data_IF_819193747159
#
_entry.id   IF_819193747159
#
_cell.length_a   1.000
_cell.length_b   1.000
_cell.length_c   1.000
_cell.angle_alpha   90.00
_cell.angle_beta   90.00
_cell.angle_gamma   90.00
#
_symmetry.space_group_name_H-M   'P 1'
#
loop_
_entity.id
_entity.type
_entity.pdbx_description
1 polymer ?
#
# COMPACT_ATOMS: atom_id res chain seq x y z
N UNK A 1 23.03 -28.60 -21.27
CA UNK A 1 23.17 -30.20 -20.06
C UNK A 1 24.62 -30.45 -20.21
N UNK A 2 25.00 -30.75 -19.07
CA UNK A 2 26.50 -31.46 -18.76
C UNK A 2 26.50 -32.80 -19.51
N UNK A 3 27.88 -33.07 -20.40
CA UNK A 3 27.80 -34.56 -20.79
C UNK A 3 28.24 -35.90 -19.71
N UNK A 4 28.52 -35.20 -18.28
CA UNK A 4 28.40 -35.73 -17.17
C UNK A 4 27.34 -36.37 -16.68
N UNK A 5 26.46 -35.36 -17.15
CA UNK A 5 25.17 -35.57 -16.50
C UNK A 5 24.17 -36.62 -17.06
N UNK A 6 24.01 -36.29 -18.07
CA UNK A 6 23.76 -36.92 -18.91
C UNK A 6 24.08 -38.62 -19.11
N UNK A 7 24.98 -38.89 -19.06
CA UNK A 7 25.90 -40.21 -18.96
C UNK A 7 25.52 -40.49 -17.51
N UNK A 8 25.10 -39.86 -16.22
CA UNK A 8 24.67 -40.66 -14.93
C UNK A 8 23.16 -40.80 -15.24
N UNK A 9 22.43 -39.52 -16.12
CA UNK A 9 21.09 -40.33 -16.10
C UNK A 9 20.71 -41.43 -17.07
N UNK A 10 21.47 -41.55 -17.81
CA UNK A 10 21.58 -42.99 -18.73
C UNK A 10 21.69 -44.44 -17.85
N UNK A 11 22.23 -44.18 -16.76
CA UNK A 11 22.54 -45.65 -15.57
C UNK A 11 21.35 -45.58 -14.78
N UNK A 12 20.77 -45.00 -14.38
CA UNK A 12 19.45 -44.83 -13.89
C UNK A 12 18.45 -45.59 -14.80
N UNK A 13 17.30 -46.13 -13.66
CA UNK A 13 16.05 -46.26 -14.26
C UNK A 13 15.36 -45.32 -14.70
N UNK A 14 14.51 -45.68 -16.18
CA UNK A 14 13.85 -44.46 -16.82
C UNK A 14 13.41 -43.75 -16.44
N UNK A 15 12.48 -43.95 -15.21
CA UNK A 15 11.14 -43.52 -14.88
C UNK A 15 12.03 -42.61 -13.65
N UNK A 16 13.35 -42.59 -12.73
CA UNK A 16 13.92 -41.32 -11.93
C UNK A 16 14.86 -40.61 -12.65
N UNK A 17 15.23 -41.05 -14.12
CA UNK A 17 16.26 -39.98 -14.67
C UNK A 17 15.20 -39.41 -15.48
N UNK A 18 13.96 -39.51 -15.64
CA UNK A 18 12.92 -38.36 -16.26
C UNK A 18 12.30 -37.41 -15.35
N UNK A 19 12.08 -38.41 -14.13
CA UNK A 19 11.81 -37.05 -12.45
C UNK A 19 12.96 -36.17 -12.74
N UNK A 20 14.02 -36.37 -12.17
CA UNK A 20 15.37 -35.82 -12.14
C UNK A 20 15.18 -35.06 -13.36
N UNK A 21 15.15 -35.30 -14.48
CA UNK A 21 15.01 -34.45 -15.77
C UNK A 21 14.10 -33.12 -15.62
N UNK A 22 13.07 -33.42 -15.08
CA UNK A 22 11.88 -32.70 -15.27
C UNK A 22 12.03 -31.53 -14.07
N UNK A 23 12.68 -32.25 -12.83
CA UNK A 23 13.36 -31.16 -11.92
C UNK A 23 14.25 -30.22 -12.49
N UNK A 24 15.17 -30.92 -13.05
CA UNK A 24 16.44 -30.01 -13.10
C UNK A 24 16.11 -28.82 -14.47
N UNK A 25 14.82 -29.08 -15.33
CA UNK A 25 14.35 -28.01 -16.03
C UNK A 25 13.44 -27.19 -15.62
N UNK A 26 12.78 -27.61 -14.53
CA UNK A 26 12.10 -26.84 -13.43
C UNK A 26 13.35 -26.02 -12.76
N UNK A 27 13.89 -26.02 -12.25
CA UNK A 27 15.24 -25.32 -11.48
C UNK A 27 15.90 -24.29 -12.45
N UNK A 28 16.45 -25.40 -13.75
CA UNK A 28 16.51 -23.68 -14.79
C UNK A 28 15.93 -23.05 -15.47
N UNK A 29 14.17 -23.02 -14.85
CA UNK A 29 13.03 -22.46 -15.47
C UNK A 29 12.84 -21.45 -14.17
N UNK A 30 13.38 -21.61 -12.69
CA UNK A 30 13.03 -20.78 -11.95
C UNK A 30 14.18 -19.77 -12.18
N UNK A 31 14.38 -18.68 -13.48
CA UNK A 31 14.25 -17.66 -13.82
C UNK A 31 14.60 -16.88 -12.56
N UNK A 32 16.28 -17.48 -11.62
CA UNK A 32 17.01 -16.48 -11.57
C UNK A 32 17.16 -15.60 -12.79
N UNK A 33 16.54 -14.34 -13.08
CA UNK A 33 16.60 -13.40 -13.77
C UNK A 33 18.07 -12.77 -12.89
N UNK A 34 18.82 -13.09 -14.02
CA UNK A 34 20.48 -12.10 -14.01
C UNK A 34 20.14 -10.92 -13.79
N UNK A 35 19.64 -10.37 -13.17
CA UNK A 35 18.98 -9.02 -12.49
C UNK A 35 20.16 -8.49 -12.66
N UNK A 36 20.86 -7.19 -14.19
CA UNK A 36 22.07 -6.95 -14.45
C UNK A 36 22.19 -6.07 -13.43
N UNK A 37 23.43 -5.16 -12.86
CA UNK A 37 23.73 -4.55 -11.97
C UNK A 37 23.07 -2.63 -12.29
N UNK A 38 22.19 -2.82 -13.75
CA UNK A 38 22.38 -1.54 -14.26
C UNK A 38 21.05 -1.70 -14.20
N UNK A 39 19.95 -2.78 -14.33
CA UNK A 39 18.62 -2.81 -14.14
C UNK A 39 18.20 -2.45 -12.91
N UNK A 40 18.85 -3.21 -11.96
CA UNK A 40 18.46 -2.82 -10.90
C UNK A 40 18.71 -1.17 -10.20
N UNK A 41 19.97 -0.79 -10.39
CA UNK A 41 20.16 0.77 -10.45
C UNK A 41 19.26 1.43 -11.14
N UNK A 42 18.60 0.81 -12.16
CA UNK A 42 17.41 1.97 -12.75
C UNK A 42 16.14 1.79 -12.10
N UNK A 43 15.52 0.58 -11.42
CA UNK A 43 14.62 0.13 -10.32
C UNK A 43 14.76 0.87 -9.12
N UNK A 44 16.10 0.72 -8.61
CA UNK A 44 16.10 1.75 -7.19
C UNK A 44 16.47 3.46 -7.36
N UNK A 45 16.73 3.93 -8.61
CA UNK A 45 16.63 5.51 -8.89
C UNK A 45 14.88 5.92 -9.21
N UNK A 46 13.95 4.89 -9.76
CA UNK A 46 12.82 5.05 -10.24
C UNK A 46 11.96 5.07 -8.86
N UNK A 47 12.34 3.64 -7.99
CA UNK A 47 11.90 3.82 -6.71
C UNK A 47 12.02 4.97 -6.00
N UNK A 48 13.11 5.97 -5.38
CA UNK A 48 13.60 7.06 -4.65
C UNK A 48 12.78 8.27 -5.19
N UNK A 49 12.54 7.70 -6.70
CA UNK A 49 11.98 9.06 -7.37
C UNK A 49 10.61 9.45 -7.10
N UNK A 50 9.82 7.74 -7.41
CA UNK A 50 8.20 7.33 -6.49
C UNK A 50 8.41 8.17 -4.89
N UNK A 51 9.62 7.77 -4.14
CA UNK A 51 9.11 7.65 -2.76
C UNK A 51 8.82 9.48 -2.75
N UNK A 52 9.98 10.23 -3.40
CA UNK A 52 10.12 11.86 -2.84
C UNK A 52 8.71 11.78 -3.25
N UNK A 53 8.04 11.87 -4.31
CA UNK A 53 6.95 12.34 -4.70
C UNK A 53 5.85 12.03 -4.14
N UNK A 54 5.82 11.02 -3.20
CA UNK A 54 4.71 10.49 -2.12
C UNK A 54 4.88 11.39 -0.97
N UNK A 55 6.14 11.48 -0.29
CA UNK A 55 6.43 12.62 0.85
C UNK A 55 6.08 14.14 0.43
N UNK A 56 6.24 14.33 -0.73
CA UNK A 56 5.76 15.47 -1.11
C UNK A 56 4.25 15.68 -1.35
N UNK A 57 3.86 14.41 -1.72
CA UNK A 57 2.32 14.78 -1.84
C UNK A 57 1.83 14.65 -0.46
N UNK A 58 2.15 13.82 0.70
CA UNK A 58 2.09 13.81 1.77
C UNK A 58 2.01 14.71 2.74
N UNK A 59 3.03 15.57 2.37
CA UNK A 59 3.55 16.94 3.08
C UNK A 59 2.81 18.11 2.79
N UNK A 60 2.13 17.57 1.48
CA UNK A 60 1.13 19.04 0.84
C UNK A 60 -0.04 19.04 1.49
N UNK A 61 -0.59 17.89 1.59
CA UNK A 61 -2.00 17.23 2.33
C UNK A 61 -2.04 17.36 3.62
N UNK A 62 -0.64 17.37 4.17
CA UNK A 62 -0.91 17.72 5.68
C UNK A 62 -1.10 19.24 6.27
N UNK A 63 -0.03 19.85 5.13
CA UNK A 63 -0.55 21.11 5.34
C UNK A 63 -1.70 22.05 5.12
N UNK A 64 -2.53 21.30 3.90
CA UNK A 64 -3.92 21.61 3.29
C UNK A 64 -4.82 21.40 4.53
N UNK A 65 -4.81 20.24 5.35
CA UNK A 65 -5.79 19.80 6.33
C UNK A 65 -5.48 21.06 7.10
N UNK A 66 -4.28 21.06 8.01
CA UNK A 66 -3.82 22.25 8.79
C UNK A 66 -4.92 23.66 8.21
N UNK A 67 -4.76 24.11 7.01
CA UNK A 67 -5.15 25.86 6.79
C UNK A 67 -6.64 25.56 6.51
N UNK A 68 -7.23 24.62 6.31
CA UNK A 68 -8.43 24.37 5.69
C UNK A 68 -8.93 23.02 6.59
N UNK A 69 -9.20 23.28 8.00
CA UNK A 69 -9.86 22.73 8.33
C UNK A 69 -11.32 22.08 8.15
N UNK A 70 -12.54 21.17 7.87
CA UNK A 70 -13.06 20.86 7.28
C UNK A 70 -14.08 19.86 8.67
N UNK A 71 -15.26 20.26 9.17
CA UNK A 71 -15.90 19.08 10.20
C UNK A 71 -16.00 17.98 9.26
N UNK A 72 -15.16 16.74 10.98
CA UNK A 72 -15.17 15.30 10.26
C UNK A 72 -16.47 14.14 9.87
N UNK A 73 -17.99 15.31 10.47
CA UNK A 73 -18.70 14.35 9.92
C UNK A 73 -19.73 14.42 8.55
N UNK A 74 -19.27 16.19 8.49
CA UNK A 74 -20.15 16.33 7.36
C UNK A 74 -19.68 17.43 6.39
N UNK A 75 -17.97 17.36 6.57
CA UNK A 75 -16.85 17.79 5.78
C UNK A 75 -17.61 19.52 5.54
N UNK A 76 -18.17 20.51 5.85
CA UNK A 76 -18.45 21.43 6.02
C UNK A 76 -17.00 22.31 6.30
N UNK A 77 -16.60 23.36 5.69
CA UNK A 77 -15.83 24.23 5.78
C UNK A 77 -15.98 25.21 7.18
N UNK A 78 -15.31 25.98 8.07
CA UNK A 78 -15.42 26.99 8.82
C UNK A 78 -15.90 28.33 8.06
N UNK A 79 -16.29 28.12 7.27
CA UNK A 79 -16.63 29.63 6.42
C UNK A 79 -18.41 28.98 6.22
N UNK A 80 -19.37 28.18 5.76
CA UNK A 80 -20.03 27.44 5.79
C UNK A 80 -20.67 27.21 7.04
N UNK A 81 -20.54 27.48 8.03
CA UNK A 81 -21.05 26.96 9.84
C UNK A 81 -20.32 27.86 10.69
N UNK A 82 -21.27 28.33 11.19
CA UNK A 82 -21.23 29.73 12.19
C UNK A 82 -20.39 29.32 13.41
N UNK A 83 -19.98 28.26 13.84
CA UNK A 83 -18.99 27.77 14.67
C UNK A 83 -18.40 26.32 14.38
N UNK A 84 -17.15 26.38 14.55
CA UNK A 84 -16.16 24.99 14.09
C UNK A 84 -15.33 24.63 15.78
N UNK A 85 -15.59 23.44 16.50
CA UNK A 85 -14.97 23.27 17.69
C UNK A 85 -13.98 22.27 17.14
N UNK A 86 -12.82 22.60 18.23
CA UNK A 86 -11.61 21.71 17.49
C UNK A 86 -11.11 20.77 19.08
N UNK A 87 -11.02 19.53 18.79
CA UNK A 87 -10.34 18.74 19.91
C UNK A 87 -9.14 18.33 19.79
N UNK A 88 -8.26 18.20 20.81
CA UNK A 88 -6.65 18.54 21.17
C UNK A 88 -6.31 17.16 19.88
N UNK A 89 -7.04 16.08 19.57
CA UNK A 89 -7.15 15.20 18.64
C UNK A 89 -6.79 15.45 17.23
N UNK A 90 -6.49 16.62 17.02
CA UNK A 90 -7.32 17.63 15.61
C UNK A 90 -8.47 17.14 15.02
N UNK A 91 -9.33 16.86 15.72
CA UNK A 91 -10.74 16.59 14.95
C UNK A 91 -11.43 18.06 15.09
N UNK A 92 -12.43 17.88 14.11
CA UNK A 92 -13.49 19.56 13.70
C UNK A 92 -14.62 18.98 13.99
N UNK A 93 -15.94 19.34 14.72
CA UNK A 93 -16.76 19.00 14.42
C UNK A 93 -17.56 20.59 14.59
N UNK A 94 -18.77 20.62 13.59
CA UNK A 94 -19.46 22.14 13.36
C UNK A 94 -20.68 21.88 14.46
N UNK A 95 -21.41 22.91 14.63
CA UNK A 95 -22.22 23.70 15.82
C UNK A 95 -23.78 22.21 14.97
N UNK A 96 -23.44 22.63 13.58
CA UNK A 96 -25.18 21.68 12.89
C UNK A 96 -25.31 20.67 13.11
N UNK A 97 -23.51 19.65 13.28
CA UNK A 97 -23.77 18.07 13.70
C UNK A 97 -24.02 17.96 15.10
N UNK A 98 -23.29 19.05 16.21
CA UNK A 98 -23.56 19.02 17.43
C UNK A 98 -24.87 19.15 17.76
N UNK A 99 -26.14 19.81 17.12
CA UNK A 99 -26.96 20.06 17.16
C UNK A 99 -27.98 18.67 16.91
N UNK A 100 -27.30 18.47 15.49
CA UNK A 100 -28.37 17.07 14.71
C UNK A 100 -27.52 15.37 16.10
N UNK A 101 -26.56 15.68 16.27
CA UNK A 101 -26.39 14.67 17.23
C UNK A 101 -27.27 14.91 18.99
N UNK A 102 -27.26 15.73 19.31
CA UNK A 102 -28.41 16.37 20.60
C UNK A 102 -29.51 16.32 20.65
N UNK A 103 -30.28 16.28 19.33
CA UNK A 103 -31.75 15.46 19.06
C UNK A 103 -31.94 14.47 19.15
N UNK A 104 -31.03 13.65 18.10
CA UNK A 104 -30.74 12.12 18.29
C UNK A 104 -30.67 11.20 19.73
N UNK A 105 -29.43 11.83 20.73
CA UNK A 105 -29.77 11.58 21.87
C UNK A 105 -31.21 12.11 22.62
N UNK A 106 -31.99 13.04 22.48
CA UNK A 106 -32.82 13.04 22.95
C UNK A 106 -33.86 12.08 22.82
N UNK A 107 -33.72 11.90 21.77
CA UNK A 107 -35.23 10.44 21.38
C UNK A 107 -34.92 8.90 21.61
N UNK A 108 -33.73 9.17 21.64
CA UNK A 108 -33.34 7.82 22.42
C UNK A 108 -33.47 7.66 24.02
N UNK A 109 -33.78 9.03 24.82
CA UNK A 109 -34.03 8.73 26.31
C UNK A 109 -35.08 8.82 26.64
N UNK A 110 -36.11 8.96 25.85
CA UNK A 110 -37.82 8.89 25.53
C UNK A 110 -38.51 7.45 24.61
N UNK A 111 -37.46 6.73 25.16
CA UNK A 111 -37.66 4.98 24.51
C UNK A 111 -37.31 4.13 25.68
#
# INVERSE_FOLDING_TARGET
MDKRLQQLLSQMDMEDAKIITSLLNKLSDSSLDDVTLEEAEKRLEETRAKIKQIEAKALRKLKERELNPACNFCSSKPSEVKHMLKSDSNLYICNNCIEACYEQLQKLQHT
#
